data_IF_153482256962
#
_entry.id   IF_153482256962
#
_cell.length_a   1.000
_cell.length_b   1.000
_cell.length_c   1.000
_cell.angle_alpha   90.00
_cell.angle_beta   90.00
_cell.angle_gamma   90.00
#
_symmetry.space_group_name_H-M   'P 1'
#
loop_
_entity.id
_entity.type
_entity.pdbx_description
1 polymer ?
#
# COMPACT_ATOMS: atom_id res chain seq x y z
N UNK A 1 -15.91 -17.34 -4.80
CA UNK A 1 -15.15 -16.98 -3.69
C UNK A 1 -15.68 -15.25 -4.13
N UNK A 2 -16.35 -14.18 -3.21
CA UNK A 2 -16.34 -13.40 -3.50
C UNK A 2 -15.12 -12.72 -3.03
N UNK A 3 -14.58 -11.35 -4.29
CA UNK A 3 -13.14 -10.41 -3.30
C UNK A 3 -13.68 -9.19 -3.38
N UNK A 4 -12.84 -7.84 -2.76
CA UNK A 4 -13.60 -6.84 -2.49
C UNK A 4 -11.92 -5.87 -2.71
N UNK A 5 -12.06 -4.65 -3.04
CA UNK A 5 -11.15 -3.81 -3.54
C UNK A 5 -11.23 -3.12 -1.87
N UNK A 6 -9.61 -2.95 -1.81
CA UNK A 6 -9.80 -2.70 -0.27
C UNK A 6 -8.04 -1.13 -0.31
N UNK A 7 -8.29 -0.23 -0.25
CA UNK A 7 -7.53 1.19 -0.46
C UNK A 7 -6.83 1.18 1.38
N UNK A 8 -5.62 1.55 0.61
CA UNK A 8 -4.62 2.07 1.88
C UNK A 8 -3.97 3.14 1.80
N UNK A 9 -3.63 3.89 2.23
CA UNK A 9 -2.76 4.99 1.97
C UNK A 9 -1.89 4.95 3.38
N UNK A 10 -0.52 5.11 3.04
CA UNK A 10 0.75 4.87 3.40
C UNK A 10 1.30 6.44 3.38
N UNK A 11 1.59 6.83 4.38
CA UNK A 11 2.42 7.79 4.88
C UNK A 11 4.01 7.58 5.34
N UNK A 12 4.49 8.03 4.33
CA UNK A 12 6.14 7.60 4.22
C UNK A 12 7.06 8.82 4.18
N UNK A 13 8.35 8.23 4.86
CA UNK A 13 9.46 9.13 4.64
C UNK A 13 9.87 8.93 3.34
N UNK A 14 10.01 10.05 2.46
CA UNK A 14 10.09 9.83 0.77
C UNK A 14 11.48 9.37 0.87
N UNK A 15 11.81 8.50 -0.33
CA UNK A 15 13.39 7.74 -0.40
C UNK A 15 12.91 6.87 -2.02
N UNK A 16 14.19 7.14 -2.42
CA UNK A 16 14.14 6.16 -3.50
C UNK A 16 13.79 4.89 -3.56
N UNK A 17 12.48 4.34 -4.59
CA UNK A 17 12.21 2.81 -4.79
C UNK A 17 11.51 2.38 -4.12
N UNK A 18 10.62 3.54 -3.08
CA UNK A 18 9.52 3.27 -2.09
C UNK A 18 8.56 2.55 -2.51
N UNK A 19 7.94 3.09 -3.75
CA UNK A 19 6.77 2.77 -4.62
C UNK A 19 6.99 1.29 -5.16
N UNK A 20 8.29 1.42 -5.34
CA UNK A 20 8.65 0.14 -6.18
C UNK A 20 8.72 -1.19 -5.58
N UNK A 21 8.50 -0.72 -3.64
CA UNK A 21 8.82 -2.03 -2.85
C UNK A 21 7.49 -2.04 -2.37
N UNK A 22 6.61 -1.13 -2.87
CA UNK A 22 5.02 -1.32 -2.19
C UNK A 22 4.51 -1.93 -3.49
N UNK A 23 4.68 -2.13 -4.47
CA UNK A 23 4.26 -2.81 -5.79
C UNK A 23 5.09 -4.31 -5.78
N UNK A 24 6.08 -4.30 -5.65
CA UNK A 24 6.95 -5.73 -5.20
C UNK A 24 5.95 -6.30 -3.83
N UNK A 25 5.61 -5.64 -3.15
CA UNK A 25 4.83 -6.23 -1.84
C UNK A 25 3.40 -6.32 -2.43
N UNK A 26 2.80 -6.25 -2.95
CA UNK A 26 1.52 -6.54 -3.35
C UNK A 26 1.56 -7.54 -4.53
N UNK A 27 2.73 -7.92 -5.75
CA UNK A 27 3.45 -8.87 -6.48
C UNK A 27 3.42 -9.96 -6.19
N UNK A 28 4.16 -10.34 -4.77
CA UNK A 28 4.22 -11.13 -4.12
C UNK A 28 3.60 -11.96 -2.98
N UNK A 29 2.33 -10.90 -3.18
CA UNK A 29 0.91 -11.64 -2.17
C UNK A 29 0.10 -12.08 -3.56
N UNK A 30 0.74 -11.92 -4.82
CA UNK A 30 -0.25 -12.57 -6.34
C UNK A 30 -1.65 -11.66 -5.64
N UNK A 31 -1.70 -10.74 -5.55
CA UNK A 31 -2.74 -9.61 -6.00
C UNK A 31 -3.38 -8.51 -6.71
N UNK A 32 -4.56 -8.63 -7.39
CA UNK A 32 -4.56 -7.37 -8.14
C UNK A 32 -4.36 -6.22 -7.70
N UNK A 33 -3.84 -5.40 -8.50
CA UNK A 33 -3.45 -4.02 -7.61
C UNK A 33 -3.85 -3.24 -9.11
N UNK A 34 -5.19 -2.44 -8.74
CA UNK A 34 -5.52 -1.68 -9.55
C UNK A 34 -5.47 -0.36 -9.76
N UNK A 35 -4.48 0.15 -8.05
CA UNK A 35 -4.60 1.69 -8.12
C UNK A 35 -2.62 1.93 -7.19
N UNK A 36 -1.50 2.31 -8.02
CA UNK A 36 -0.66 2.61 -7.22
C UNK A 36 -0.29 4.19 -7.36
N UNK A 37 -0.45 5.37 -6.69
CA UNK A 37 0.13 6.01 -6.41
C UNK A 37 0.94 6.89 -5.72
N UNK A 38 1.83 7.14 -5.83
CA UNK A 38 2.98 8.19 -5.22
C UNK A 38 3.40 9.72 -5.39
N UNK A 39 2.87 10.11 -3.98
CA UNK A 39 2.85 11.66 -4.31
C UNK A 39 3.86 12.32 -3.11
N UNK A 40 5.02 12.97 -3.96
CA UNK A 40 5.77 13.58 -2.55
C UNK A 40 5.32 15.09 -2.31
N UNK A 41 5.43 15.60 -1.07
CA UNK A 41 5.39 16.73 -0.45
C UNK A 41 5.98 17.86 -0.45
N UNK A 42 7.10 17.39 -1.45
CA UNK A 42 8.25 18.57 -1.00
C UNK A 42 8.66 18.88 0.24
N UNK A 43 8.49 18.11 0.86
CA UNK A 43 9.24 18.46 2.54
C UNK A 43 9.96 17.05 3.08
N UNK A 44 10.03 16.17 1.82
CA UNK A 44 10.66 15.00 2.22
C UNK A 44 10.04 13.49 3.32
N UNK A 45 8.35 14.16 2.38
CA UNK A 45 7.38 13.22 2.90
C UNK A 45 7.14 12.69 1.61
N UNK A 46 6.54 11.23 1.75
CA UNK A 46 5.76 11.13 0.70
C UNK A 46 4.61 10.17 1.45
N UNK A 47 3.12 10.35 0.13
CA UNK A 47 2.45 9.80 0.60
C UNK A 47 1.65 8.55 -0.53
N UNK A 48 1.36 7.19 -0.35
CA UNK A 48 1.29 6.32 -1.38
C UNK A 48 -0.02 6.00 -1.06
N UNK A 49 -0.95 5.86 -2.43
CA UNK A 49 -2.60 5.25 -2.32
C UNK A 49 -1.99 4.10 -3.01
N UNK A 50 -3.47 2.84 -2.21
CA UNK A 50 -2.86 1.43 -3.14
C UNK A 50 -4.45 0.97 -3.34
N UNK A 51 -4.82 0.55 -4.24
CA UNK A 51 -6.06 -0.17 -3.99
C UNK A 51 -5.84 -1.60 -4.57
N UNK A 52 -6.17 -2.40 -3.93
CA UNK A 52 -6.07 -3.70 -4.34
C UNK A 52 -7.20 -4.65 -4.19
N UNK A 53 -7.36 -5.98 -4.51
CA UNK A 53 -8.55 -6.62 -4.39
C UNK A 53 -8.27 -8.12 -3.26
N UNK A 54 -8.92 -8.16 -1.87
CA UNK A 54 -8.64 -9.12 -1.04
C UNK A 54 -9.89 -10.02 -1.27
N UNK A 55 -9.99 -11.18 -0.51
CA UNK A 55 -10.75 -12.01 -0.53
C UNK A 55 -11.42 -12.28 0.83
N UNK A 56 -10.96 -12.12 2.15
CA UNK A 56 -11.06 -11.72 3.43
C UNK A 56 -10.17 -10.84 4.28
N UNK A 57 -10.83 -10.79 5.60
CA UNK A 57 -10.54 -9.53 6.36
C UNK A 57 -8.82 -10.15 7.05
N UNK A 58 -8.42 -11.78 6.56
CA UNK A 58 -7.17 -12.08 7.02
C UNK A 58 -6.27 -11.59 5.93
N UNK A 59 -6.93 -11.56 4.69
CA UNK A 59 -5.91 -11.34 3.73
C UNK A 59 -5.69 -9.25 3.52
N UNK A 60 -6.45 -9.17 4.07
CA UNK A 60 -6.34 -7.60 4.44
C UNK A 60 -5.70 -6.74 5.22
N UNK A 61 -5.52 -8.15 6.18
CA UNK A 61 -4.59 -7.48 7.43
C UNK A 61 -3.27 -7.71 7.58
N UNK A 62 -3.36 -9.45 6.23
CA UNK A 62 -1.92 -9.62 6.19
C UNK A 62 -1.23 -8.52 5.14
N UNK A 63 -1.69 -7.95 4.12
CA UNK A 63 -1.50 -6.25 3.28
C UNK A 63 -1.20 -5.60 4.22
N UNK A 64 -2.30 -4.87 5.02
CA UNK A 64 -1.55 -4.00 6.17
C UNK A 64 -0.23 -3.97 6.72
N UNK A 65 -0.37 -5.17 6.74
CA UNK A 65 1.15 -5.40 7.82
C UNK A 65 2.43 -5.86 6.80
N UNK A 66 2.59 -5.92 6.22
CA UNK A 66 3.42 -6.37 4.88
C UNK A 66 3.91 -5.04 4.42
N UNK A 67 2.27 -3.74 4.11
CA UNK A 67 3.32 -2.46 3.43
C UNK A 67 3.45 -1.88 4.88
N UNK A 68 3.38 -1.99 6.36
CA UNK A 68 3.59 -1.24 6.86
C UNK A 68 5.03 -1.48 7.42
N UNK A 69 5.54 -2.11 7.12
CA UNK A 69 7.23 -3.37 7.53
C UNK A 69 7.91 -2.80 6.27
N UNK A 70 7.73 -1.81 5.45
CA UNK A 70 8.50 -1.43 4.28
C UNK A 70 8.90 -0.31 4.80
N UNK A 71 10.51 -0.35 4.39
CA UNK A 71 11.43 0.71 5.77
C UNK A 71 10.93 2.25 4.24
N UNK A 72 10.59 3.21 5.16
CA UNK A 72 10.27 4.28 5.16
C UNK A 72 8.88 4.67 5.47
N UNK A 73 8.04 3.14 5.24
CA UNK A 73 6.44 3.90 5.80
C UNK A 73 6.41 4.23 7.30
N UNK A 74 5.98 5.06 7.39
CA UNK A 74 5.26 5.70 8.75
C UNK A 74 4.28 5.34 9.81
N UNK A 75 3.00 5.14 8.55
CA UNK A 75 1.89 4.58 8.73
C UNK A 75 0.75 4.44 7.44
N UNK A 76 0.27 3.07 7.67
CA UNK A 76 -0.74 2.75 7.19
C UNK A 76 -2.46 2.73 7.61
N UNK A 77 -3.64 3.48 6.55
CA UNK A 77 -4.62 3.62 7.35
C UNK A 77 -5.43 3.05 6.17
N UNK A 78 -6.51 2.73 6.01
CA UNK A 78 -7.54 2.16 5.20
C UNK A 78 -7.67 4.17 4.61
N UNK A 79 -7.79 4.02 2.81
CA UNK A 79 -8.54 5.28 2.62
C UNK A 79 -9.53 5.47 2.38
N UNK A 80 -10.32 6.27 1.33
CA UNK A 80 -11.43 6.30 1.25
C UNK A 80 -11.85 6.39 -0.31
N UNK A 81 -12.95 6.00 -1.18
CA UNK A 81 -13.28 5.89 -2.36
C UNK A 81 -14.15 6.82 -2.27
#
# INVERSE_FOLDING_TARGET
>A
MESFSTSFELTCQDRDGLALDAAMVISSMKLKCSELNARSDGKGGCTISVTVEVQNVTELNAVRSRLSAIKGVKNVRRGHH
#
